data_IF_242101877783
#
_entry.id   IF_242101877783
#
_cell.length_a   1.000
_cell.length_b   1.000
_cell.length_c   1.000
_cell.angle_alpha   90.00
_cell.angle_beta   90.00
_cell.angle_gamma   90.00
#
_symmetry.space_group_name_H-M   'P 1'
#
loop_
_entity.id
_entity.type
_entity.pdbx_description
1 polymer ?
#
# COMPACT_ATOMS: atom_id res chain seq x y z
N UNK A 1 -41.34 -15.78 -7.00
CA UNK A 1 -40.37 -16.57 -6.15
C UNK A 1 -39.34 -15.98 -6.10
N UNK A 2 -38.25 -15.67 -5.18
CA UNK A 2 -37.00 -15.25 -5.23
C UNK A 2 -35.95 -16.49 -5.46
N UNK A 3 -35.16 -16.65 -6.71
CA UNK A 3 -34.61 -17.61 -7.17
C UNK A 3 -33.85 -18.03 -5.82
N UNK A 4 -33.84 -19.26 -5.90
CA UNK A 4 -33.07 -20.21 -4.34
C UNK A 4 -31.69 -19.88 -4.47
N UNK A 5 -30.80 -19.64 -5.93
CA UNK A 5 -29.46 -20.02 -6.04
C UNK A 5 -28.99 -18.33 -5.89
N UNK A 6 -29.77 -17.54 -5.78
CA UNK A 6 -29.53 -15.85 -5.51
C UNK A 6 -28.14 -16.03 -4.28
N UNK A 7 -27.38 -15.06 -4.98
CA UNK A 7 -26.35 -14.93 -3.64
C UNK A 7 -26.07 -13.80 -3.32
N UNK A 8 -25.79 -13.27 -2.26
CA UNK A 8 -25.19 -11.90 -1.81
C UNK A 8 -24.57 -12.14 -0.77
N UNK A 9 -23.50 -10.91 -0.37
CA UNK A 9 -22.95 -10.52 1.05
C UNK A 9 -24.00 -10.39 1.79
N UNK A 10 -24.77 -9.54 1.31
CA UNK A 10 -25.85 -8.72 2.11
C UNK A 10 -27.08 -8.93 2.38
N UNK A 11 -26.98 -9.53 3.48
CA UNK A 11 -28.56 -9.91 3.62
C UNK A 11 -29.49 -9.42 4.66
N UNK A 12 -30.53 -8.72 4.66
CA UNK A 12 -31.74 -8.17 5.47
C UNK A 12 -32.94 -9.54 5.88
N UNK A 13 -32.54 -9.67 7.04
CA UNK A 13 -33.62 -10.59 7.86
C UNK A 13 -34.89 -9.85 8.51
N UNK A 14 -36.09 -10.45 8.00
CA UNK A 14 -36.79 -9.46 8.86
C UNK A 14 -38.05 -11.15 9.74
N UNK A 15 -38.19 -10.74 10.83
CA UNK A 15 -38.65 -11.78 11.56
C UNK A 15 -39.90 -11.20 12.34
N UNK A 16 -41.32 -12.12 12.34
CA UNK A 16 -42.47 -11.84 13.10
C UNK A 16 -42.62 -12.47 14.43
N UNK A 17 -42.49 -11.85 15.38
CA UNK A 17 -42.86 -12.72 16.86
C UNK A 17 -41.76 -13.33 16.62
N UNK A 18 -40.72 -12.81 17.19
CA UNK A 18 -39.36 -13.28 17.42
C UNK A 18 -39.67 -14.36 18.89
N UNK A 19 -40.40 -13.52 20.03
CA UNK A 19 -40.37 -14.29 21.60
C UNK A 19 -40.94 -15.53 21.22
N UNK A 20 -42.20 -15.82 19.90
CA UNK A 20 -42.92 -17.13 19.98
C UNK A 20 -42.15 -18.14 19.02
N UNK A 21 -41.14 -17.54 18.27
CA UNK A 21 -40.34 -18.25 17.28
C UNK A 21 -39.12 -18.91 18.41
N UNK A 22 -39.39 -18.41 19.69
CA UNK A 22 -37.66 -18.66 20.55
C UNK A 22 -36.80 -18.10 20.02
N UNK A 23 -36.36 -16.75 19.24
CA UNK A 23 -35.56 -16.40 19.06
C UNK A 23 -34.78 -15.08 20.24
N UNK A 24 -34.30 -15.68 21.22
CA UNK A 24 -33.17 -14.73 22.06
C UNK A 24 -32.12 -13.93 21.38
N UNK A 25 -31.67 -12.74 22.37
CA UNK A 25 -30.77 -12.23 21.45
C UNK A 25 -29.37 -13.04 21.60
N UNK A 26 -29.33 -14.13 22.09
CA UNK A 26 -28.04 -15.15 22.57
C UNK A 26 -28.16 -16.00 21.50
N UNK A 27 -29.14 -16.58 20.95
CA UNK A 27 -29.39 -17.39 20.08
C UNK A 27 -28.85 -16.81 18.87
N UNK A 28 -29.44 -15.18 18.93
CA UNK A 28 -29.03 -14.81 17.04
C UNK A 28 -27.59 -14.60 17.07
N UNK A 29 -27.31 -14.22 17.97
CA UNK A 29 -25.43 -14.52 17.98
C UNK A 29 -24.95 -15.47 18.28
N UNK A 30 -25.19 -16.68 18.77
CA UNK A 30 -24.92 -18.11 18.22
C UNK A 30 -25.13 -18.16 17.06
N UNK A 31 -26.02 -18.32 16.44
CA UNK A 31 -25.99 -18.30 14.64
C UNK A 31 -24.85 -17.80 14.08
N UNK A 32 -25.09 -16.26 14.12
CA UNK A 32 -24.33 -15.54 13.08
C UNK A 32 -22.33 -15.85 13.67
N UNK A 33 -22.43 -15.86 15.06
CA UNK A 33 -21.11 -16.21 15.30
C UNK A 33 -20.29 -17.76 14.32
N UNK A 34 -21.71 -18.52 14.43
CA UNK A 34 -20.94 -19.54 13.93
C UNK A 34 -21.17 -19.92 12.24
N UNK A 35 -21.34 -18.81 12.00
CA UNK A 35 -20.90 -18.58 10.59
C UNK A 35 -19.52 -17.62 10.33
N UNK A 36 -18.33 -18.85 10.21
CA UNK A 36 -17.26 -18.58 9.69
C UNK A 36 -17.27 -17.03 8.55
N UNK A 37 -17.97 -16.66 7.88
CA UNK A 37 -18.05 -16.31 6.40
C UNK A 37 -18.52 -14.50 7.04
N UNK A 38 -19.19 -14.21 8.22
CA UNK A 38 -19.81 -13.28 8.48
C UNK A 38 -18.89 -12.21 9.23
N UNK A 39 -18.65 -11.16 8.81
CA UNK A 39 -17.55 -10.19 9.63
C UNK A 39 -18.20 -8.91 9.99
N UNK A 40 -19.70 -8.52 10.02
CA UNK A 40 -20.08 -7.19 10.65
C UNK A 40 -21.58 -8.46 10.65
N UNK A 41 -22.35 -7.73 11.71
CA UNK A 41 -23.67 -7.99 11.97
C UNK A 41 -24.56 -7.19 12.61
N UNK A 42 -25.75 -6.39 12.39
CA UNK A 42 -26.42 -5.77 14.02
C UNK A 42 -27.99 -6.02 13.43
N UNK A 43 -28.38 -6.16 14.95
CA UNK A 43 -30.08 -6.37 14.67
C UNK A 43 -30.51 -5.55 16.40
N UNK A 44 -31.82 -5.23 15.69
CA UNK A 44 -32.72 -4.55 16.59
C UNK A 44 -34.22 -5.48 16.92
N UNK A 45 -35.02 -4.49 17.75
CA UNK A 45 -36.46 -5.23 17.79
C UNK A 45 -37.46 -4.03 17.65
N UNK A 46 -38.30 -4.24 17.05
CA UNK A 46 -39.42 -3.16 16.79
C UNK A 46 -40.55 -3.87 17.36
N UNK A 47 -41.47 -2.83 17.59
CA UNK A 47 -42.85 -2.95 17.55
C UNK A 47 -43.52 -2.57 17.00
N UNK A 48 -44.16 -2.89 16.08
CA UNK A 48 -45.29 -2.49 15.32
C UNK A 48 -46.08 -1.47 15.49
N UNK A 49 -47.16 -0.26 15.24
CA UNK A 49 -48.33 -0.31 15.83
C UNK A 49 -49.30 -0.70 16.42
N UNK A 50 -49.52 -1.93 15.56
CA UNK A 50 -50.48 -2.96 15.99
C UNK A 50 -50.20 -3.68 16.66
N UNK A 51 -48.97 -3.75 17.69
CA UNK A 51 -48.61 -4.14 18.78
C UNK A 51 -47.79 -5.56 18.54
N UNK A 52 -47.33 -5.96 17.45
CA UNK A 52 -46.83 -6.86 16.98
C UNK A 52 -45.02 -6.33 17.01
N UNK A 53 -44.35 -7.57 16.92
CA UNK A 53 -42.83 -7.55 17.91
C UNK A 53 -42.73 -8.25 16.20
N UNK A 54 -41.61 -7.47 16.11
CA UNK A 54 -40.33 -7.93 14.58
C UNK A 54 -39.18 -7.65 15.21
N UNK A 55 -38.57 -8.39 14.43
CA UNK A 55 -36.84 -8.11 14.86
C UNK A 55 -36.44 -8.06 13.08
N UNK A 56 -35.05 -7.31 12.83
CA UNK A 56 -34.60 -6.99 11.46
C UNK A 56 -32.88 -7.25 12.24
N UNK A 57 -32.31 -8.09 11.04
CA UNK A 57 -31.17 -8.67 11.70
C UNK A 57 -30.79 -7.99 10.08
N UNK A 58 -29.22 -7.37 9.92
CA UNK A 58 -28.44 -7.11 9.20
C UNK A 58 -27.33 -7.74 9.14
N UNK A 59 -26.97 -9.10 7.71
CA UNK A 59 -25.75 -9.01 8.14
C UNK A 59 -24.54 -8.70 6.73
N UNK A 60 -23.49 -8.62 7.33
CA UNK A 60 -22.50 -8.72 5.69
C UNK A 60 -21.30 -10.04 5.77
N UNK A 61 -21.01 -10.59 4.96
CA UNK A 61 -20.09 -11.35 5.00
C UNK A 61 -18.87 -11.51 3.77
N UNK A 62 -17.79 -11.29 3.91
CA UNK A 62 -16.58 -11.45 2.89
C UNK A 62 -17.01 -12.25 2.02
N UNK A 63 -17.70 -13.66 2.02
CA UNK A 63 -17.64 -14.70 0.78
C UNK A 63 -19.17 -14.78 0.64
N UNK A 64 -19.74 -14.45 -0.35
CA UNK A 64 -21.35 -14.67 -1.16
C UNK A 64 -22.10 -15.73 -0.32
N UNK A 65 -22.96 -15.27 0.82
CA UNK A 65 -24.44 -16.27 1.09
C UNK A 65 -25.34 -16.71 0.24
N UNK A 66 -25.46 -17.98 -0.31
CA UNK A 66 -27.14 -18.03 -1.32
C UNK A 66 -27.95 -17.67 0.01
N UNK A 67 -29.27 -17.73 -0.89
CA UNK A 67 -30.42 -17.39 -0.61
C UNK A 67 -30.72 -18.42 0.44
N UNK A 68 -30.80 -19.75 -0.29
CA UNK A 68 -31.26 -21.27 1.04
C UNK A 68 -30.11 -21.21 1.91
N UNK A 69 -28.88 -20.85 1.73
CA UNK A 69 -28.07 -20.80 3.00
C UNK A 69 -28.97 -19.90 4.07
N UNK A 70 -28.46 -18.93 3.46
CA UNK A 70 -29.19 -17.86 4.57
C UNK A 70 -30.43 -18.15 5.22
N UNK A 71 -31.49 -18.54 4.65
CA UNK A 71 -33.55 -18.97 4.64
C UNK A 71 -32.68 -19.96 5.70
N UNK A 72 -32.19 -21.11 5.97
CA UNK A 72 -31.75 -22.40 6.95
C UNK A 72 -31.56 -21.65 8.08
N UNK A 73 -30.73 -20.64 8.35
CA UNK A 73 -30.43 -20.38 9.54
C UNK A 73 -31.29 -19.50 10.31
N UNK A 74 -32.28 -18.70 9.68
CA UNK A 74 -33.73 -18.66 10.48
C UNK A 74 -34.95 -18.54 9.28
N UNK A 75 -35.17 -19.82 9.64
CA UNK A 75 -36.68 -20.62 8.66
C UNK A 75 -38.07 -19.77 8.36
N UNK A 76 -37.93 -18.72 9.93
CA UNK A 76 -39.35 -18.15 9.79
C UNK A 76 -39.14 -17.13 9.12
N UNK A 77 -38.02 -16.11 9.02
CA UNK A 77 -37.87 -14.62 8.46
C UNK A 77 -38.09 -14.17 7.35
N UNK A 78 -38.30 -13.12 7.29
CA UNK A 78 -38.84 -12.60 5.51
C UNK A 78 -36.84 -12.05 5.27
N UNK A 79 -36.35 -12.96 4.20
CA UNK A 79 -34.95 -12.20 3.84
C UNK A 79 -35.05 -11.51 2.06
N UNK A 80 -34.50 -10.70 2.24
CA UNK A 80 -34.31 -9.51 1.37
C UNK A 80 -32.84 -9.91 1.55
N UNK A 81 -32.66 -9.13 -0.08
CA UNK A 81 -31.15 -8.65 0.09
C UNK A 81 -30.83 -7.50 -0.14
N UNK A 82 -29.68 -7.13 1.00
CA UNK A 82 -29.32 -5.52 1.46
C UNK A 82 -29.12 -4.57 0.08
N UNK A 83 -29.49 -3.50 -0.05
CA UNK A 83 -28.88 -2.31 -1.20
C UNK A 83 -28.58 -1.43 -0.01
N UNK A 84 -27.68 -0.64 -0.98
CA UNK A 84 -26.92 0.43 -0.23
C UNK A 84 -25.86 -0.21 0.94
N UNK A 85 -25.03 0.76 1.51
CA UNK A 85 -23.48 0.40 2.12
C UNK A 85 -24.15 -0.53 3.45
N UNK A 86 -23.53 -0.94 4.10
CA UNK A 86 -23.31 -1.71 5.43
C UNK A 86 -24.08 -0.30 5.97
N UNK A 87 -22.81 0.74 6.20
CA UNK A 87 -22.79 1.88 6.89
C UNK A 87 -24.53 2.38 7.31
N UNK A 88 -25.09 2.59 6.02
CA UNK A 88 -26.56 2.47 4.97
C UNK A 88 -27.62 1.48 6.21
N UNK A 89 -26.93 0.32 6.01
CA UNK A 89 -27.72 -0.30 6.90
C UNK A 89 -28.00 -0.70 8.21
N UNK A 90 -26.76 -0.02 8.51
CA UNK A 90 -26.85 0.20 10.28
C UNK A 90 -27.67 0.97 10.61
N UNK A 91 -27.25 2.09 9.61
CA UNK A 91 -28.10 3.74 10.14
C UNK A 91 -29.62 3.35 10.33
N UNK A 92 -30.02 2.43 9.16
CA UNK A 92 -31.55 2.05 9.06
C UNK A 92 -32.28 1.55 10.20
N UNK A 93 -31.24 0.46 10.99
CA UNK A 93 -31.69 -0.44 12.10
C UNK A 93 -31.90 0.36 13.23
N UNK A 94 -30.78 1.36 13.26
CA UNK A 94 -30.59 2.37 14.61
C UNK A 94 -31.58 3.79 14.43
N UNK A 95 -32.51 3.33 13.13
CA UNK A 95 -33.13 5.03 12.61
C UNK A 95 -32.59 6.28 13.23
N UNK A 96 -30.93 5.87 13.12
CA UNK A 96 -30.39 7.59 13.03
C UNK A 96 -29.77 8.05 11.54
N UNK A 97 -29.74 9.23 11.67
CA UNK A 97 -29.61 10.46 10.40
C UNK A 97 -31.18 10.98 9.75
N UNK A 98 -31.10 10.44 8.40
CA UNK A 98 -32.06 10.81 7.27
C UNK A 98 -33.92 9.54 7.91
N UNK A 99 -33.64 9.21 8.92
CA UNK A 99 -34.28 8.14 9.26
C UNK A 99 -34.70 8.37 10.73
N UNK A 100 -33.84 9.63 11.73
CA UNK A 100 -34.72 9.84 12.63
C UNK A 100 -36.00 10.30 12.83
N UNK A 101 -35.90 11.13 11.37
CA UNK A 101 -37.54 12.18 11.66
C UNK A 101 -38.49 11.51 11.10
N UNK A 102 -38.29 9.91 10.79
CA UNK A 102 -39.69 9.17 10.11
C UNK A 102 -40.43 8.81 10.95
N UNK A 103 -42.10 8.47 10.97
CA UNK A 103 -42.83 7.59 11.88
C UNK A 103 -42.54 6.30 12.42
N UNK A 104 -41.76 5.89 11.20
CA UNK A 104 -40.92 4.26 11.76
C UNK A 104 -39.70 4.85 12.96
N UNK A 105 -39.71 6.14 13.23
CA UNK A 105 -38.12 5.75 14.35
C UNK A 105 -39.09 5.62 15.41
N UNK A 106 -40.62 6.09 16.03
CA UNK A 106 -40.89 5.42 16.86
C UNK A 106 -41.16 3.75 17.09
N UNK A 107 -41.16 3.01 16.35
CA UNK A 107 -41.47 2.15 16.64
C UNK A 107 -40.17 0.79 16.87
N UNK A 108 -39.43 1.47 16.84
CA UNK A 108 -37.83 1.25 17.86
C UNK A 108 -38.00 0.80 19.49
N UNK A 109 -37.93 -0.33 19.70
CA UNK A 109 -37.28 -0.32 21.37
C UNK A 109 -36.07 -0.10 21.30
N UNK A 110 -35.91 1.12 22.54
CA UNK A 110 -35.25 1.94 22.18
C UNK A 110 -33.76 0.76 23.32
N UNK A 111 -32.99 0.92 23.19
CA UNK A 111 -32.13 0.14 24.00
C UNK A 111 -31.53 -1.24 23.35
N UNK A 112 -32.69 -1.89 22.46
CA UNK A 112 -32.66 -3.25 21.73
C UNK A 112 -31.69 -3.49 20.64
N UNK A 113 -30.96 -2.75 20.13
CA UNK A 113 -30.08 -2.62 19.39
C UNK A 113 -28.77 -3.50 19.74
N UNK A 114 -28.16 -4.38 19.29
CA UNK A 114 -27.28 -5.38 19.20
C UNK A 114 -26.42 -4.96 17.84
N UNK A 115 -24.90 -5.35 18.59
CA UNK A 115 -23.88 -5.12 16.73
C UNK A 115 -22.71 -5.89 17.24
N UNK A 116 -22.09 -6.42 16.40
CA UNK A 116 -20.83 -7.35 16.34
C UNK A 116 -19.94 -7.10 15.10
N UNK A 117 -18.65 -7.02 15.72
CA UNK A 117 -17.87 -6.75 14.10
C UNK A 117 -17.14 -5.57 13.77
N UNK A 118 -16.63 -5.36 12.48
CA UNK A 118 -16.74 -4.55 12.21
C UNK A 118 -16.74 -3.81 10.50
N UNK A 119 -17.27 -2.70 10.37
CA UNK A 119 -17.92 -2.71 9.22
C UNK A 119 -16.88 -2.44 8.18
N UNK A 120 -16.86 -3.04 6.66
CA UNK A 120 -16.02 -2.71 6.08
C UNK A 120 -15.83 -1.12 5.52
N UNK A 121 -14.58 -1.09 4.95
CA UNK A 121 -14.33 0.29 4.37
C UNK A 121 -14.86 0.74 2.95
N UNK A 122 -15.40 1.74 2.59
CA UNK A 122 -16.25 1.87 1.13
C UNK A 122 -15.48 1.16 0.16
N UNK A 123 -15.71 0.53 -0.82
CA UNK A 123 -15.24 -0.23 -1.95
C UNK A 123 -15.16 -1.54 -1.89
N UNK A 124 -14.20 -1.98 -0.30
CA UNK A 124 -14.07 -3.70 0.18
C UNK A 124 -15.77 -4.54 -0.04
N UNK A 125 -16.91 -3.47 -0.24
CA UNK A 125 -17.98 -4.09 -0.61
C UNK A 125 -18.01 -4.79 -1.41
N UNK A 126 -17.93 -3.86 -2.68
CA UNK A 126 -18.21 -4.05 -4.43
C UNK A 126 -17.52 -4.90 -4.83
N UNK A 127 -15.98 -5.16 -4.57
CA UNK A 127 -14.81 -5.38 -4.94
C UNK A 127 -13.54 -5.69 -4.23
N UNK A 128 -14.32 -7.04 -2.93
CA UNK A 128 -13.19 -7.55 -2.25
C UNK A 128 -11.78 -7.78 -2.85
N UNK A 129 -11.71 -8.68 -3.42
CA UNK A 129 -10.17 -9.26 -3.85
C UNK A 129 -9.67 -8.01 -4.58
N UNK A 130 -9.98 -6.95 -5.62
CA UNK A 130 -8.86 -5.90 -5.67
C UNK A 130 -8.92 -4.98 -4.78
N UNK A 131 -10.01 -5.09 -3.72
CA UNK A 131 -8.93 -3.97 -2.51
C UNK A 131 -7.97 -4.53 -2.09
N UNK A 132 -8.34 -5.79 -1.63
CA UNK A 132 -7.01 -6.63 -1.12
C UNK A 132 -5.26 -6.64 -1.87
N UNK A 133 -5.88 -6.63 -3.43
CA UNK A 133 -4.69 -6.52 -4.74
C UNK A 133 -3.89 -5.81 -4.26
N UNK A 134 -4.93 -4.08 -3.76
CA UNK A 134 -4.07 -2.78 -3.67
C UNK A 134 -3.38 -2.43 -2.38
N UNK A 135 -4.14 -3.42 -1.15
CA UNK A 135 -3.84 -3.61 -0.15
C UNK A 135 -2.05 -4.19 0.12
N UNK A 136 -1.90 -5.55 -0.84
CA UNK A 136 -0.95 -6.20 -0.73
C UNK A 136 0.36 -5.39 -1.43
N UNK A 137 0.13 -4.60 -2.65
CA UNK A 137 0.97 -3.76 -3.12
C UNK A 137 1.42 -2.76 -2.14
N UNK A 138 0.45 -1.72 -1.33
CA UNK A 138 0.88 -1.05 -0.88
C UNK A 138 1.48 -1.27 0.57
N UNK A 139 1.29 -2.59 1.06
CA UNK A 139 2.27 -3.13 2.11
C UNK A 139 3.76 -4.06 1.26
N UNK A 140 3.87 -3.15 0.49
CA UNK A 140 5.37 -3.63 -0.22
C UNK A 140 5.87 -5.36 -1.34
N UNK A 141 4.40 -6.09 -0.78
CA UNK A 141 4.78 -7.08 -1.53
C UNK A 141 5.11 -7.44 -2.96
N UNK A 142 5.99 -8.36 -2.91
CA UNK A 142 6.71 -8.46 -4.25
C UNK A 142 5.35 -9.03 -5.12
N UNK A 143 5.37 -8.90 -6.30
CA UNK A 143 4.35 -9.59 -7.52
C UNK A 143 4.17 -11.13 -7.31
N UNK A 144 5.59 -11.28 -6.82
CA UNK A 144 5.85 -12.68 -7.37
C UNK A 144 5.00 -13.57 -5.78
N UNK A 145 5.41 -12.94 -4.75
CA UNK A 145 4.33 -13.36 -3.11
C UNK A 145 2.92 -13.22 -3.43
N UNK A 146 2.61 -12.23 -4.28
CA UNK A 146 1.35 -11.89 -4.86
C UNK A 146 0.50 -13.25 -5.41
N UNK A 147 1.22 -13.61 -6.10
CA UNK A 147 0.76 -14.66 -7.18
C UNK A 147 0.76 -15.73 -6.15
N UNK A 148 1.71 -16.29 -5.48
CA UNK A 148 2.05 -16.97 -4.58
C UNK A 148 0.67 -17.27 -3.27
N UNK A 149 0.51 -15.83 -2.81
CA UNK A 149 -0.42 -16.22 -2.06
C UNK A 149 -2.01 -16.15 -2.52
N UNK A 150 -2.12 -15.73 -3.77
CA UNK A 150 -3.57 -15.98 -4.61
C UNK A 150 -3.14 -16.25 -6.16
N UNK A 151 -3.15 -17.38 -6.43
CA UNK A 151 -2.68 -18.03 -7.51
C UNK A 151 -3.51 -17.49 -9.03
N UNK A 152 -4.80 -17.28 -8.17
CA UNK A 152 -5.70 -16.34 -9.33
C UNK A 152 -4.94 -15.15 -10.06
N UNK A 153 -3.69 -14.41 -9.54
CA UNK A 153 -3.28 -13.35 -9.89
C UNK A 153 -2.16 -13.91 -10.81
N UNK A 154 -1.85 -15.24 -11.46
CA UNK A 154 -0.89 -15.32 -12.07
C UNK A 154 -0.95 -14.78 -13.54
N UNK A 155 -1.39 -14.93 -14.27
CA UNK A 155 -1.50 -13.84 -15.21
C UNK A 155 -2.03 -12.68 -15.02
N UNK A 156 -1.88 -11.90 -14.44
CA UNK A 156 -1.86 -10.90 -14.25
C UNK A 156 -0.71 -9.45 -13.69
N UNK A 157 0.56 -10.44 -14.28
CA UNK A 157 1.48 -9.90 -13.33
C UNK A 157 1.95 -8.33 -14.01
N UNK A 158 1.60 -8.25 -15.24
CA UNK A 158 1.69 -6.62 -15.60
C UNK A 158 0.61 -5.62 -15.31
N UNK A 159 -0.57 -6.27 -15.25
CA UNK A 159 -1.21 -5.40 -14.46
C UNK A 159 -1.24 -4.80 -12.72
N UNK A 160 -0.61 -5.82 -12.46
CA UNK A 160 0.02 -5.51 -10.90
C UNK A 160 0.79 -4.66 -11.17
N UNK A 161 1.91 -5.01 -11.75
CA UNK A 161 3.21 -3.79 -12.03
C UNK A 161 2.69 -2.44 -12.52
N UNK A 162 2.18 -2.17 -13.63
CA UNK A 162 1.17 -0.89 -13.58
C UNK A 162 0.34 -0.17 -12.38
N UNK A 163 -0.14 -1.30 -12.38
CA UNK A 163 -0.93 -0.73 -10.48
C UNK A 163 0.06 -0.29 -9.62
N UNK A 164 0.95 -0.75 -9.29
CA UNK A 164 2.07 -0.59 -8.56
C UNK A 164 2.71 0.99 -9.10
N UNK A 165 3.16 1.20 -10.46
CA UNK A 165 3.94 2.22 -10.37
C UNK A 165 2.98 3.07 -10.61
N UNK A 166 1.62 3.34 -10.68
CA UNK A 166 0.98 4.06 -10.32
C UNK A 166 0.30 4.79 -9.15
N UNK A 167 0.37 3.65 -8.17
CA UNK A 167 -0.09 4.03 -6.86
C UNK A 167 1.55 4.83 -6.17
N UNK A 168 2.57 4.43 -7.00
CA UNK A 168 4.12 5.22 -6.28
C UNK A 168 4.02 6.62 -7.02
N UNK A 169 3.33 6.64 -8.02
CA UNK A 169 3.97 7.87 -9.01
C UNK A 169 2.57 8.62 -7.99
N UNK A 170 1.40 8.65 -8.10
CA UNK A 170 0.79 9.40 -7.37
C UNK A 170 0.97 9.68 -6.08
N UNK A 171 1.61 8.86 -5.03
CA UNK A 171 2.39 9.34 -3.75
C UNK A 171 3.74 10.12 -4.20
N UNK A 172 4.41 9.65 -5.05
CA UNK A 172 6.15 10.05 -4.88
C UNK A 172 5.81 11.56 -5.70
N UNK A 173 4.81 12.07 -6.24
CA UNK A 173 4.32 13.27 -7.24
C UNK A 173 3.90 14.16 -6.70
N UNK A 174 3.54 14.23 -5.04
CA UNK A 174 2.62 14.97 -4.26
C UNK A 174 3.90 15.75 -2.92
N UNK A 175 4.79 14.91 -2.80
CA UNK A 175 5.74 15.02 -1.50
C UNK A 175 7.16 15.04 -1.99
N UNK A 176 7.95 15.88 -0.80
CA UNK A 176 9.51 15.81 -1.28
C UNK A 176 10.16 14.88 -0.64
N UNK A 177 11.21 14.14 -1.00
CA UNK A 177 11.65 12.83 -0.32
C UNK A 177 13.06 13.82 0.23
N UNK A 178 12.54 12.72 1.25
CA UNK A 178 14.55 12.19 2.38
C UNK A 178 15.17 11.80 1.47
N UNK A 179 16.49 12.30 1.57
CA UNK A 179 17.60 11.67 0.88
C UNK A 179 18.39 11.49 1.40
N UNK A 180 19.40 10.18 1.78
CA UNK A 180 20.55 9.84 2.78
C UNK A 180 21.58 9.70 1.24
N UNK A 181 22.37 10.54 0.72
CA UNK A 181 23.01 10.03 -0.16
C UNK A 181 24.97 10.06 0.17
N UNK A 182 25.04 8.88 0.35
CA UNK A 182 26.78 8.33 0.50
C UNK A 182 27.51 8.53 -0.56
N UNK A 183 28.65 8.50 -0.60
CA UNK A 183 29.66 8.73 -1.38
C UNK A 183 30.84 7.56 -0.96
N UNK A 184 31.09 6.97 -1.98
CA UNK A 184 31.82 5.41 -1.27
C UNK A 184 32.66 5.32 -2.82
N UNK A 185 33.88 5.33 -1.92
CA UNK A 185 35.61 5.48 -2.64
C UNK A 185 36.37 4.47 -2.25
N UNK A 186 37.22 3.72 -2.88
CA UNK A 186 38.54 3.12 -2.52
C UNK A 186 38.78 2.28 -3.58
N UNK A 187 39.66 1.27 -3.33
CA UNK A 187 40.65 0.24 -4.84
C UNK A 187 39.47 -0.91 -4.73
N UNK A 188 39.69 -1.22 -5.96
CA UNK A 188 38.36 -2.58 -6.35
C UNK A 188 38.87 -3.26 -5.48
N UNK A 189 37.50 -4.32 -4.70
CA UNK A 189 37.62 -5.66 -4.45
C UNK A 189 37.92 -5.01 -2.32
N UNK A 190 37.72 -3.70 -1.95
CA UNK A 190 37.63 -2.89 -1.19
C UNK A 190 36.79 -3.40 -0.17
N UNK A 191 35.42 -3.63 -0.82
CA UNK A 191 34.20 -4.29 0.10
C UNK A 191 32.96 -3.28 -0.12
N UNK A 192 33.22 -2.39 -1.17
CA UNK A 192 32.48 -1.15 -0.97
C UNK A 192 30.88 -1.68 -1.56
N UNK A 193 30.68 -2.52 -2.64
CA UNK A 193 29.42 -3.10 -2.71
C UNK A 193 28.65 -4.07 -1.79
N UNK A 194 29.53 -4.65 -1.25
CA UNK A 194 29.77 -6.25 -0.07
C UNK A 194 28.67 -4.77 1.05
N UNK A 195 29.47 -3.80 1.59
CA UNK A 195 28.83 -2.72 2.60
C UNK A 195 27.53 -2.06 2.56
N UNK A 196 27.05 -2.20 0.70
CA UNK A 196 25.63 -1.69 0.63
C UNK A 196 24.88 -2.99 0.67
N UNK A 197 25.19 -4.06 0.31
CA UNK A 197 24.67 -5.58 0.56
C UNK A 197 24.19 -5.67 1.82
N UNK A 198 25.15 -5.67 3.42
CA UNK A 198 24.70 -5.55 4.50
C UNK A 198 23.79 -4.67 4.83
N UNK A 199 23.80 -4.12 4.64
CA UNK A 199 22.66 -2.83 4.99
C UNK A 199 21.65 -2.34 4.45
N UNK A 200 21.00 -3.18 3.56
CA UNK A 200 19.85 -3.01 2.59
C UNK A 200 19.55 -4.33 2.02
N UNK A 201 18.09 -4.83 2.12
CA UNK A 201 18.08 -5.97 1.41
C UNK A 201 18.27 -5.82 0.05
N UNK A 202 18.68 -6.80 -0.47
CA UNK A 202 18.55 -7.42 -2.12
C UNK A 202 17.77 -6.87 -3.02
N UNK A 203 16.23 -7.18 -2.47
CA UNK A 203 15.05 -6.70 -3.15
C UNK A 203 15.13 -5.21 -3.17
N UNK A 204 16.16 -4.38 -2.13
CA UNK A 204 15.33 -2.38 -2.35
C UNK A 204 16.49 -2.06 -2.68
N UNK A 205 17.28 -2.73 -3.64
CA UNK A 205 18.89 -2.05 -4.17
C UNK A 205 18.32 -2.41 -5.43
N UNK A 206 18.28 -1.19 -6.46
CA UNK A 206 18.48 -1.05 -7.77
C UNK A 206 20.05 -0.16 -8.29
N UNK A 207 20.65 -1.40 -9.00
CA UNK A 207 21.94 -0.80 -8.85
C UNK A 207 22.00 -0.52 -10.83
N UNK A 208 22.53 0.78 -10.91
CA UNK A 208 23.04 1.06 -11.95
C UNK A 208 24.28 0.95 -12.67
N UNK A 209 24.42 0.32 -13.50
CA UNK A 209 25.77 -0.32 -13.55
C UNK A 209 25.92 0.04 -15.10
N UNK A 210 24.96 0.46 -15.81
CA UNK A 210 25.14 0.95 -17.41
C UNK A 210 24.70 2.52 -17.24
N UNK A 211 25.86 3.04 -18.06
CA UNK A 211 25.51 4.41 -18.40
C UNK A 211 25.31 5.32 -19.60
N UNK A 212 24.66 5.70 -19.60
CA UNK A 212 24.56 6.96 -20.88
C UNK A 212 25.79 7.29 -21.75
N UNK A 213 25.71 7.94 -22.64
CA UNK A 213 26.60 8.13 -23.61
C UNK A 213 26.73 10.37 -23.78
N UNK A 214 27.60 10.75 -24.51
CA UNK A 214 27.58 12.17 -24.29
C UNK A 214 26.11 12.29 -25.44
N UNK A 215 25.49 11.43 -26.03
CA UNK A 215 24.39 11.68 -27.10
C UNK A 215 22.96 10.99 -26.35
N UNK A 216 23.22 10.75 -25.26
CA UNK A 216 21.83 9.94 -25.02
C UNK A 216 22.39 9.89 -23.18
N UNK A 217 21.28 10.29 -22.27
CA UNK A 217 21.33 10.31 -20.82
C UNK A 217 20.95 9.03 -20.70
N UNK A 218 21.27 8.54 -18.97
CA UNK A 218 21.59 7.61 -18.24
C UNK A 218 19.79 6.85 -18.18
N UNK A 219 19.43 5.50 -18.72
CA UNK A 219 18.12 4.91 -18.39
C UNK A 219 18.08 4.17 -17.10
N UNK A 220 17.14 4.61 -16.58
CA UNK A 220 16.47 3.76 -14.84
C UNK A 220 15.36 2.61 -15.61
N UNK A 221 16.05 1.70 -16.52
CA UNK A 221 15.65 1.11 -16.73
C UNK A 221 14.92 -0.55 -15.97
N UNK A 222 16.13 -0.19 -14.92
CA UNK A 222 15.91 -1.41 -13.81
C UNK A 222 15.32 -0.90 -12.91
N UNK A 223 14.89 0.30 -12.39
CA UNK A 223 14.56 0.81 -11.58
C UNK A 223 12.92 0.71 -11.34
N UNK A 224 12.39 0.04 -10.69
CA UNK A 224 11.24 -0.35 -10.48
C UNK A 224 10.09 0.27 -8.68
N UNK A 225 11.02 1.16 -8.45
CA UNK A 225 10.53 2.07 -7.18
C UNK A 225 11.31 0.99 -5.78
N UNK A 226 12.20 0.78 -6.16
CA UNK A 226 13.43 0.50 -4.97
C UNK A 226 13.49 1.49 -4.51
N UNK A 227 14.21 1.38 -2.90
CA UNK A 227 13.96 2.37 -2.32
C UNK A 227 15.75 2.97 -1.91
N UNK A 228 16.47 1.87 -2.43
CA UNK A 228 18.02 2.35 -2.67
C UNK A 228 18.79 1.99 -4.17
N UNK A 229 19.02 3.33 -4.97
CA UNK A 229 19.74 3.08 -5.42
C UNK A 229 21.20 2.93 -5.69
N UNK A 230 21.91 2.27 -6.54
CA UNK A 230 23.26 2.49 -6.40
C UNK A 230 23.95 3.18 -7.73
N UNK A 231 24.93 3.73 -7.93
CA UNK A 231 25.53 4.18 -9.13
C UNK A 231 26.85 3.21 -8.73
N UNK A 232 26.81 2.07 -9.26
CA UNK A 232 28.04 1.58 -9.78
C UNK A 232 29.58 2.07 -11.09
N UNK A 233 31.01 1.91 -10.11
CA UNK A 233 31.79 2.26 -11.11
C UNK A 233 31.96 4.04 -11.62
N UNK A 234 31.26 4.64 -10.75
CA UNK A 234 30.60 5.78 -11.06
C UNK A 234 32.24 6.84 -11.48
N UNK A 235 32.42 7.21 -12.84
CA UNK A 235 33.44 8.35 -12.48
C UNK A 235 33.07 9.00 -13.59
N UNK A 236 32.30 10.01 -12.85
CA UNK A 236 31.65 11.68 -13.67
C UNK A 236 30.42 10.95 -15.37
N UNK A 237 30.31 10.20 -15.36
CA UNK A 237 29.41 9.21 -16.46
C UNK A 237 28.34 10.37 -16.49
N UNK A 238 27.46 10.67 -15.57
CA UNK A 238 26.59 11.37 -15.57
C UNK A 238 26.89 12.79 -15.53
N UNK A 239 26.18 13.84 -16.25
CA UNK A 239 26.66 15.04 -15.88
C UNK A 239 26.10 15.40 -14.81
N UNK A 240 27.24 16.86 -14.07
CA UNK A 240 26.59 17.46 -12.64
C UNK A 240 25.30 17.93 -12.91
N UNK A 241 24.34 18.86 -13.88
CA UNK A 241 23.17 19.19 -13.54
C UNK A 241 22.65 18.21 -13.76
N UNK A 242 22.50 16.71 -14.41
CA UNK A 242 22.00 15.67 -14.35
C UNK A 242 21.30 15.28 -12.72
N UNK A 243 22.88 14.71 -12.22
CA UNK A 243 23.36 14.25 -10.99
C UNK A 243 22.67 15.04 -9.58
N UNK A 244 22.44 16.43 -10.07
CA UNK A 244 22.09 17.12 -9.06
C UNK A 244 20.70 16.88 -9.43
N UNK A 245 20.19 17.07 -9.86
CA UNK A 245 18.47 16.61 -10.21
C UNK A 245 17.94 15.26 -9.49
N UNK A 246 18.57 14.50 -9.96
CA UNK A 246 18.95 13.15 -9.07
C UNK A 246 18.45 12.79 -7.80
N UNK A 247 19.87 13.75 -7.38
CA UNK A 247 19.89 13.81 -5.61
C UNK A 247 19.21 15.34 -4.94
N UNK A 248 17.91 15.56 -5.89
CA UNK A 248 17.32 16.38 -4.98
C UNK A 248 16.23 16.04 -4.32
N UNK A 249 15.44 16.82 -3.66
CA UNK A 249 14.48 16.04 -2.94
C UNK A 249 12.99 16.30 -3.35
N UNK A 250 12.96 16.76 -4.08
CA UNK A 250 11.75 17.24 -5.08
C UNK A 250 11.42 15.87 -5.91
N UNK A 251 10.06 16.10 -6.38
CA UNK A 251 9.68 15.00 -7.02
C UNK A 251 10.17 14.73 -8.29
N UNK A 252 10.51 14.15 -9.23
CA UNK A 252 11.78 13.70 -10.56
C UNK A 252 10.94 12.13 -10.76
N UNK A 253 11.10 12.52 -12.17
CA UNK A 253 10.55 11.94 -13.18
C UNK A 253 11.77 10.73 -13.70
N UNK A 254 12.35 9.76 -13.44
CA UNK A 254 13.76 8.94 -13.92
C UNK A 254 13.49 8.95 -15.42
N UNK A 255 13.81 9.02 -16.50
CA UNK A 255 13.84 9.03 -17.84
C UNK A 255 14.13 6.75 -17.71
N UNK A 256 13.51 6.33 -18.72
CA UNK A 256 13.34 5.04 -19.07
C UNK A 256 13.73 4.98 -20.82
N UNK A 257 13.71 4.03 -21.42
CA UNK A 257 13.11 3.60 -22.97
C UNK A 257 11.99 3.30 -22.93
N UNK A 258 10.87 2.76 -22.38
CA UNK A 258 9.68 2.45 -22.38
C UNK A 258 8.55 3.69 -21.80
N UNK A 259 8.72 3.57 -20.51
CA UNK A 259 7.81 4.93 -19.36
C UNK A 259 8.84 5.29 -18.78
N UNK A 260 9.12 6.48 -18.48
CA UNK A 260 9.72 6.96 -17.52
C UNK A 260 9.25 6.60 -15.93
N UNK A 261 9.80 6.43 -14.44
CA UNK A 261 9.65 5.96 -13.28
C UNK A 261 9.73 6.94 -12.34
N UNK A 262 8.95 7.12 -11.30
CA UNK A 262 8.92 7.98 -10.71
C UNK A 262 9.96 7.79 -9.45
N UNK A 263 11.05 8.60 -8.76
CA UNK A 263 11.69 8.28 -8.01
C UNK A 263 11.18 8.08 -6.81
N UNK A 264 11.79 7.01 -6.13
CA UNK A 264 10.61 7.07 -4.95
C UNK A 264 11.92 6.53 -3.57
N UNK A 265 13.04 6.80 -4.23
CA UNK A 265 14.56 6.11 -3.13
C UNK A 265 14.60 7.03 -2.26
N UNK A 266 14.63 6.78 -1.28
CA UNK A 266 15.49 7.77 -0.16
C UNK A 266 16.87 7.56 0.36
N UNK A 267 17.86 6.53 -0.26
CA UNK A 267 19.17 5.72 -0.35
C UNK A 267 19.82 6.05 -1.61
N UNK A 268 20.27 6.83 -1.70
CA UNK A 268 21.95 6.91 -2.77
C UNK A 268 23.19 6.61 -2.37
N UNK A 269 23.75 5.73 -3.30
CA UNK A 269 25.13 5.12 -2.48
C UNK A 269 25.66 5.87 -4.22
N UNK A 270 27.08 6.38 -4.15
CA UNK A 270 27.73 6.56 -5.56
C UNK A 270 28.76 5.88 -5.10
N UNK A 271 29.18 5.02 -5.94
CA UNK A 271 30.42 4.05 -5.62
C UNK A 271 31.64 3.97 -6.66
N UNK A 272 32.32 4.40 -6.64
CA UNK A 272 33.81 5.08 -7.23
C UNK A 272 35.34 4.07 -6.55
N UNK A 273 35.66 4.27 -7.41
CA UNK A 273 37.45 4.69 -7.45
C UNK A 273 38.22 5.55 -7.05
N UNK A 274 37.56 6.59 -7.89
CA UNK A 274 37.98 7.71 -7.75
C UNK A 274 37.90 8.21 -6.00
N UNK A 275 38.83 9.35 -5.32
CA UNK A 275 38.42 10.15 -4.17
C UNK A 275 37.29 11.04 -4.67
N UNK A 276 36.58 11.78 -4.31
CA UNK A 276 35.50 12.14 -5.14
C UNK A 276 35.53 14.02 -5.29
N UNK A 277 37.32 14.53 -4.71
CA UNK A 277 37.95 15.63 -5.22
C UNK A 277 38.23 15.21 -7.02
N UNK A 278 38.71 14.07 -7.48
CA UNK A 278 38.90 13.56 -8.31
C UNK A 278 38.01 13.68 -9.59
N UNK A 279 36.37 13.86 -8.96
CA UNK A 279 35.41 13.81 -10.11
C UNK A 279 34.78 15.27 -9.92
N UNK A 280 34.41 15.37 -11.83
CA UNK A 280 33.88 16.62 -12.33
C UNK A 280 35.07 18.19 -12.20
N UNK A 281 36.15 17.73 -12.48
CA UNK A 281 37.63 18.54 -12.49
C UNK A 281 36.93 20.02 -13.02
N UNK A 282 36.05 19.99 -14.56
CA UNK A 282 36.02 21.38 -14.77
C UNK A 282 34.77 21.98 -13.84
N UNK A 283 34.46 21.69 -13.33
CA UNK A 283 33.57 22.40 -12.32
C UNK A 283 34.02 22.74 -11.22
N UNK A 284 34.68 22.22 -10.63
CA UNK A 284 35.51 22.83 -9.46
C UNK A 284 36.69 23.72 -9.98
N UNK A 285 37.36 23.26 -11.16
CA UNK A 285 38.02 24.78 -11.69
C UNK A 285 37.27 26.15 -12.10
N UNK A 286 35.90 25.88 -13.01
CA UNK A 286 35.28 26.81 -13.48
C UNK A 286 34.13 27.93 -13.12
N UNK A 287 33.64 26.56 -12.18
CA UNK A 287 31.83 26.67 -11.59
C UNK A 287 31.52 25.56 -10.10
N UNK A 288 32.15 26.65 -9.38
CA UNK A 288 32.40 26.24 -7.79
C UNK A 288 30.89 26.27 -7.09
N UNK A 289 30.22 26.92 -7.62
CA UNK A 289 28.81 26.93 -7.37
C UNK A 289 27.82 25.79 -7.25
N UNK A 290 28.00 25.18 -8.58
CA UNK A 290 27.49 23.86 -9.25
C UNK A 290 28.38 23.25 -8.37
N UNK A 291 29.81 23.01 -8.36
CA UNK A 291 30.44 21.95 -7.55
C UNK A 291 29.67 22.31 -5.59
N UNK A 292 29.51 23.10 -5.54
CA UNK A 292 29.26 23.45 -3.64
C UNK A 292 27.83 22.77 -3.89
N UNK A 293 27.34 22.85 -4.58
CA UNK A 293 25.50 22.13 -4.89
C UNK A 293 25.47 20.71 -4.93
N UNK A 294 26.55 19.95 -5.34
CA UNK A 294 26.72 18.78 -5.20
C UNK A 294 27.09 18.22 -3.95
N UNK A 295 28.05 18.93 -3.19
CA UNK A 295 28.55 18.13 -1.79
C UNK A 295 27.32 19.17 -0.72
N UNK A 296 26.60 19.94 -0.78
CA UNK A 296 25.74 20.09 0.03
C UNK A 296 24.49 18.30 -0.38
N UNK A 297 24.43 18.42 -1.15
CA UNK A 297 23.53 16.82 -1.35
C UNK A 297 24.11 15.43 -0.68
N UNK A 298 25.47 15.27 -0.60
CA UNK A 298 25.82 14.92 -0.32
C UNK A 298 25.60 14.58 1.21
N UNK A 299 25.15 13.22 1.74
CA UNK A 299 25.49 13.41 3.75
C UNK A 299 26.51 12.76 4.49
N UNK A 300 26.91 11.64 3.38
CA UNK A 300 28.52 10.78 3.89
C UNK A 300 29.08 10.68 3.06
N UNK A 301 30.60 10.65 3.30
CA UNK A 301 31.84 10.19 2.32
C UNK A 301 32.74 9.41 3.01
N UNK A 302 32.82 8.02 2.33
CA UNK A 302 33.60 7.22 2.97
C UNK A 302 34.69 6.26 1.84
N UNK A 303 35.91 6.36 2.91
CA UNK A 303 36.77 5.81 2.05
C UNK A 303 37.02 4.65 2.26
N UNK A 304 37.68 3.58 1.35
CA UNK A 304 37.60 1.79 2.00
C UNK A 304 38.97 1.52 1.55
N UNK A 305 39.70 1.42 2.38
CA UNK A 305 40.86 1.04 2.01
C UNK A 305 40.90 -0.24 3.04
N UNK A 306 41.72 -1.05 2.02
CA UNK A 306 42.69 -2.95 2.58
C UNK A 306 43.90 -2.29 3.41
N UNK A 307 43.86 -3.41 4.19
CA UNK A 307 45.09 -3.27 5.26
C UNK A 307 45.64 -4.97 5.13
N UNK A 308 46.21 -5.17 4.34
CA UNK A 308 46.54 -6.20 3.96
C UNK A 308 45.25 -7.13 4.11
N UNK A 309 44.45 -7.38 5.29
CA UNK A 309 43.29 -8.64 5.29
C UNK A 309 41.89 -8.11 5.51
N UNK A 310 42.21 -6.93 6.31
CA UNK A 310 40.42 -6.19 6.50
C UNK A 310 40.57 -5.08 5.44
N UNK A 311 38.89 -4.49 5.55
CA UNK A 311 38.67 -3.29 4.96
C UNK A 311 38.65 -2.80 6.29
N UNK A 312 39.12 -1.27 6.06
CA UNK A 312 39.18 -0.15 7.43
C UNK A 312 38.25 1.16 6.02
N UNK A 313 36.84 1.30 7.04
CA UNK A 313 36.33 2.29 6.64
C UNK A 313 36.63 3.94 7.21
N UNK A 314 37.02 4.67 6.62
CA UNK A 314 37.45 5.94 7.00
C UNK A 314 36.56 6.93 6.17
N UNK A 315 35.66 8.01 7.40
CA UNK A 315 35.10 8.57 7.22
C UNK A 315 35.40 9.76 7.05
N UNK A 316 34.85 10.82 5.79
CA UNK A 316 35.72 12.17 5.38
C UNK A 316 34.69 13.24 6.10
N UNK A 317 34.85 14.41 6.17
CA UNK A 317 34.08 15.66 6.40
C UNK A 317 33.85 16.05 5.22
N UNK A 318 32.16 16.32 5.07
CA UNK A 318 31.80 16.54 3.80
C UNK A 318 32.41 18.75 3.33
N UNK A 319 32.80 18.64 4.42
CA UNK A 319 33.39 20.12 4.29
C UNK A 319 35.19 20.74 3.78
N UNK A 320 35.56 19.53 3.83
CA UNK A 320 37.31 19.01 3.11
C UNK A 320 36.69 19.56 1.64
N UNK A 321 35.99 19.23 1.23
CA UNK A 321 35.33 19.27 -0.20
C UNK A 321 34.72 20.09 -1.04
N UNK A 322 34.24 21.39 -0.36
CA UNK A 322 33.79 22.12 -0.67
C UNK A 322 34.96 23.54 -0.94
N UNK A 323 34.34 24.31 -2.36
CA UNK A 323 35.56 25.31 -3.01
C UNK A 323 35.11 26.59 -3.17
#
# INVERSE_FOLDING_TARGET
MKNPNSQSRKWLFTIQKPSQCGLSNEYVHSVLQGLMTVDYYCFCHEIAKTGSEHMHIFIYSHSPIRFSTAKKRFPMSHLDKALGTCAENRAYLLKEGKWASTEKAETSIKGSFQEWGTIPAEGKETNPQKSKLIELIQSGMTTSEIILSNPNYAFKTNDINVLRETLLSDKYSRVNRELNVTYIFGSTGAGKSHYIFDHHSPLDICRITSYGNKLNSTKFDSYHGQNTLVFEEYHSQISLPEMLNILDIYPLQLPARYNDHIACYSNVYIVSNLPLDAQYADYQAYDKETWNAFIRRITSIKEFKRNGVSTIIIDHDKKEYLL
#
